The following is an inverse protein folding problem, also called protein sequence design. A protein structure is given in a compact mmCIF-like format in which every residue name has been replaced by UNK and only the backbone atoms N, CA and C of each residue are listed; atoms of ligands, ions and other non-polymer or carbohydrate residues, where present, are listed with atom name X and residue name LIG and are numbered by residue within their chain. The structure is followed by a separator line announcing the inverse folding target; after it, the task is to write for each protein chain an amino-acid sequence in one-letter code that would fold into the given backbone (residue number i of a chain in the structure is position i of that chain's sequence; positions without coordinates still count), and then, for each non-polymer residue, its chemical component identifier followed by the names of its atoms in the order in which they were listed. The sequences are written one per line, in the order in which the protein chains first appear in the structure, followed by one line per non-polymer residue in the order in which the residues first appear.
data_IF_614693427083
#
_entry.id   IF_614693427083
#
_cell.length_a   1.000
_cell.length_b   1.000
_cell.length_c   1.000
_cell.angle_alpha   90.00
_cell.angle_beta   90.00
_cell.angle_gamma   90.00
#
_symmetry.space_group_name_H-M   'P 1'
#
loop_
_entity.id
_entity.type
_entity.pdbx_description
1 polymer ?
#
# COMPACT_ATOMS: atom_id res chain seq x y z
N UNK A 1 4.81 -19.23 -15.09
CA UNK A 1 5.08 -19.56 -13.51
C UNK A 1 6.00 -18.68 -13.38
N UNK A 2 5.17 -17.73 -12.26
CA UNK A 2 5.99 -16.55 -11.40
C UNK A 2 7.13 -16.84 -11.00
N UNK A 3 8.17 -16.04 -10.37
CA UNK A 3 8.95 -16.14 -9.91
C UNK A 3 9.19 -16.66 -8.01
N UNK A 4 8.09 -16.63 -7.59
CA UNK A 4 7.80 -16.55 -6.31
C UNK A 4 6.63 -17.49 -5.53
N UNK A 5 6.24 -18.32 -7.39
CA UNK A 5 5.50 -19.13 -7.01
C UNK A 5 5.29 -20.04 -5.72
N UNK A 6 6.29 -20.40 -5.45
CA UNK A 6 6.75 -21.46 -4.51
C UNK A 6 6.77 -20.76 -2.91
N UNK A 7 6.57 -19.58 -2.99
CA UNK A 7 6.77 -18.89 -1.30
C UNK A 7 4.79 -18.39 -1.70
N UNK A 8 4.02 -18.63 -2.67
CA UNK A 8 2.67 -18.30 -2.51
C UNK A 8 1.83 -19.41 -1.11
N UNK A 9 1.32 -19.14 -0.46
CA UNK A 9 0.36 -19.97 0.40
C UNK A 9 -1.20 -20.04 0.06
N UNK A 10 -1.28 -19.05 -0.66
CA UNK A 10 -2.62 -19.21 -1.20
C UNK A 10 -3.27 -19.99 -3.25
N UNK A 11 -4.13 -20.47 -2.69
CA UNK A 11 -4.84 -21.23 -4.29
C UNK A 11 -4.39 -19.98 -5.35
N UNK A 12 -3.71 -20.49 -6.77
CA UNK A 12 -4.60 -19.08 -7.41
C UNK A 12 -5.88 -19.26 -8.12
N UNK A 13 -6.52 -17.90 -7.97
CA UNK A 13 -7.61 -17.24 -8.22
C UNK A 13 -7.65 -17.53 -9.79
N UNK A 14 -8.57 -18.27 -10.48
CA UNK A 14 -8.94 -18.15 -11.96
C UNK A 14 -9.59 -16.77 -12.03
N UNK A 15 -9.78 -16.63 -13.76
CA UNK A 15 -10.73 -15.51 -14.20
C UNK A 15 -12.39 -15.87 -13.69
N UNK A 16 -12.56 -17.08 -13.63
CA UNK A 16 -13.99 -17.88 -13.13
C UNK A 16 -14.22 -17.12 -11.81
N UNK A 17 -13.40 -17.22 -11.04
CA UNK A 17 -13.37 -16.97 -9.37
C UNK A 17 -13.73 -15.23 -9.26
N UNK A 18 -12.86 -14.67 -10.10
CA UNK A 18 -12.92 -13.18 -10.12
C UNK A 18 -14.11 -12.41 -10.53
N UNK A 19 -14.82 -13.56 -11.98
CA UNK A 19 -15.96 -13.10 -12.23
C UNK A 19 -17.61 -13.77 -11.47
N UNK A 20 -17.08 -14.46 -10.55
CA UNK A 20 -18.31 -15.02 -10.10
C UNK A 20 -18.45 -14.26 -8.81
N UNK A 21 -17.19 -13.64 -8.20
CA UNK A 21 -17.08 -12.34 -7.35
C UNK A 21 -17.45 -11.26 -7.66
N UNK A 22 -17.69 -10.35 -8.72
CA UNK A 22 -18.20 -9.38 -9.70
C UNK A 22 -19.53 -9.43 -9.69
N UNK A 23 -20.16 -10.90 -9.99
CA UNK A 23 -21.35 -11.19 -10.02
C UNK A 23 -22.19 -11.36 -8.82
N UNK A 24 -21.31 -11.24 -7.69
CA UNK A 24 -22.09 -11.26 -6.53
C UNK A 24 -22.04 -12.72 -5.97
N UNK A 25 -21.69 -13.65 -7.02
CA UNK A 25 -21.97 -15.66 -6.65
C UNK A 25 -21.21 -15.43 -5.31
N UNK A 26 -20.20 -14.84 -4.79
CA UNK A 26 -18.98 -15.42 -3.88
C UNK A 26 -18.81 -14.55 -2.58
N UNK A 27 -19.86 -13.34 -2.47
CA UNK A 27 -20.18 -12.53 -1.63
C UNK A 27 -20.32 -13.10 -0.44
N UNK A 28 -19.56 -13.00 1.13
CA UNK A 28 -20.46 -13.32 2.27
C UNK A 28 -21.76 -12.56 2.11
N UNK A 29 -22.43 -13.00 2.74
CA UNK A 29 -24.45 -12.15 3.02
C UNK A 29 -24.12 -11.13 3.92
N UNK A 30 -24.66 -9.88 3.48
CA UNK A 30 -24.27 -8.60 4.80
C UNK A 30 -24.86 -9.02 5.59
N UNK A 31 -24.28 -8.51 7.20
CA UNK A 31 -24.68 -8.66 7.90
C UNK A 31 -26.09 -8.21 8.32
N UNK A 32 -27.13 -8.61 8.96
CA UNK A 32 -28.46 -8.57 8.88
C UNK A 32 -28.72 -7.27 9.52
N UNK A 33 -28.06 -6.52 10.18
CA UNK A 33 -27.83 -5.34 10.69
C UNK A 33 -27.26 -4.15 9.93
N UNK A 34 -26.72 -4.38 8.48
CA UNK A 34 -25.92 -3.77 7.93
C UNK A 34 -26.84 -2.92 7.08
N UNK A 35 -27.54 -1.20 7.93
CA UNK A 35 -27.89 -0.46 7.02
C UNK A 35 -27.36 0.40 5.86
N UNK A 36 -26.63 0.97 5.96
CA UNK A 36 -26.17 1.60 4.52
C UNK A 36 -24.85 1.45 4.42
N UNK A 37 -23.97 1.78 3.33
CA UNK A 37 -22.55 1.87 2.98
C UNK A 37 -22.25 3.69 4.14
N UNK A 38 -22.88 4.08 4.32
CA UNK A 38 -22.82 5.35 4.72
C UNK A 38 -22.69 4.92 6.65
N UNK A 39 -23.37 3.93 7.06
CA UNK A 39 -22.95 3.34 8.25
C UNK A 39 -21.68 3.29 8.87
N UNK A 40 -21.08 2.72 7.77
CA UNK A 40 -19.93 2.30 7.54
C UNK A 40 -18.49 3.31 7.24
N UNK A 41 -18.49 4.66 6.97
CA UNK A 41 -17.99 5.87 6.12
C UNK A 41 -17.18 5.79 7.84
N UNK A 42 -15.27 6.23 7.49
CA UNK A 42 -14.39 6.79 8.55
C UNK A 42 -15.03 8.07 8.86
N UNK A 43 -14.81 8.13 9.82
CA UNK A 43 -14.57 9.62 10.64
C UNK A 43 -13.38 10.62 10.12
N UNK A 44 -13.53 11.46 9.37
CA UNK A 44 -12.44 12.13 9.40
C UNK A 44 -12.04 13.23 10.21
N UNK A 45 -11.04 12.78 11.30
CA UNK A 45 -10.92 13.84 12.25
C UNK A 45 -9.51 15.00 11.96
N UNK A 46 -9.66 16.06 12.12
CA UNK A 46 -9.01 17.27 11.79
C UNK A 46 -7.52 16.89 12.47
N UNK A 47 -6.47 17.76 11.74
CA UNK A 47 -5.43 17.71 13.03
C UNK A 47 -4.35 16.57 12.19
N UNK A 48 -4.72 15.78 11.67
CA UNK A 48 -3.68 14.93 11.38
C UNK A 48 -2.25 15.08 10.56
N UNK A 49 -2.28 16.50 9.44
CA UNK A 49 -1.65 16.65 8.70
C UNK A 49 -0.58 17.90 10.21
N UNK A 50 -1.13 18.43 11.07
CA UNK A 50 -0.25 19.08 12.37
C UNK A 50 0.29 17.69 12.74
N UNK A 51 0.00 16.98 13.26
CA UNK A 51 0.31 15.70 14.30
C UNK A 51 1.77 15.12 13.40
N UNK A 52 1.49 15.06 12.31
CA UNK A 52 2.31 14.41 11.26
C UNK A 52 3.73 15.62 11.19
N UNK A 53 3.68 16.88 11.38
CA UNK A 53 4.28 18.02 11.30
C UNK A 53 5.18 17.93 12.71
N UNK A 54 5.15 17.36 13.40
CA UNK A 54 5.52 17.69 14.72
C UNK A 54 6.82 16.47 15.31
N UNK A 55 7.79 16.65 15.59
CA UNK A 55 8.70 15.28 15.86
C UNK A 55 8.36 14.19 16.86
N UNK A 56 7.00 14.08 17.49
CA UNK A 56 6.16 13.28 18.35
C UNK A 56 6.27 11.90 17.24
N UNK A 57 6.12 11.03 17.96
CA UNK A 57 5.82 9.34 17.14
C UNK A 57 4.64 9.84 16.90
N UNK A 58 4.01 9.53 16.42
CA UNK A 58 2.70 9.11 16.17
C UNK A 58 2.32 8.31 14.48
N UNK A 59 0.68 7.89 14.36
CA UNK A 59 -0.02 7.32 13.22
C UNK A 59 -1.01 7.83 13.24
N UNK A 60 -1.30 8.23 11.95
CA UNK A 60 -2.37 8.71 10.73
C UNK A 60 -2.51 7.83 10.07
N UNK A 61 -4.00 7.25 10.20
CA UNK A 61 -4.43 6.62 8.88
C UNK A 61 -5.06 7.13 8.18
N UNK A 62 -5.10 7.02 6.57
CA UNK A 62 -5.36 8.19 5.64
C UNK A 62 -6.21 7.57 4.91
N UNK A 63 -6.68 6.22 4.93
CA UNK A 63 -7.78 4.97 4.51
C UNK A 63 -7.02 4.22 3.18
N UNK A 64 -8.00 3.33 3.41
CA UNK A 64 -7.71 1.95 2.66
C UNK A 64 -6.21 1.15 3.52
N UNK A 65 -5.11 0.93 2.36
CA UNK A 65 -3.64 0.53 3.11
C UNK A 65 -2.90 1.84 3.51
N UNK A 66 -3.34 2.47 3.56
CA UNK A 66 -2.51 3.96 3.54
C UNK A 66 -2.32 4.05 4.84
N UNK A 67 -1.35 4.90 5.44
CA UNK A 67 -0.89 4.91 6.95
C UNK A 67 0.49 5.72 6.79
N UNK A 68 0.64 6.95 7.22
CA UNK A 68 1.45 7.71 7.58
C UNK A 68 1.86 7.63 9.04
N UNK A 69 3.55 7.64 9.04
CA UNK A 69 3.93 7.46 10.26
C UNK A 69 4.91 8.47 10.84
N UNK A 70 4.81 9.11 11.89
CA UNK A 70 6.21 9.81 12.67
C UNK A 70 7.00 8.84 13.38
N UNK A 71 8.26 8.44 12.82
CA UNK A 71 8.88 7.36 14.04
C UNK A 71 10.29 7.88 13.98
N UNK A 72 11.43 8.01 14.58
CA UNK A 72 12.31 8.16 14.96
C UNK A 72 13.20 9.30 13.80
N UNK A 73 12.33 10.16 13.88
CA UNK A 73 12.69 11.51 13.28
C UNK A 73 12.04 11.80 11.73
N UNK A 74 11.42 11.04 11.41
CA UNK A 74 10.98 10.53 10.05
C UNK A 74 9.67 10.11 9.83
N UNK A 75 9.48 11.54 8.42
CA UNK A 75 7.92 10.30 7.94
C UNK A 75 7.85 9.58 6.74
N UNK A 76 6.97 8.28 7.48
CA UNK A 76 6.84 7.11 6.66
C UNK A 76 5.61 7.26 5.65
N UNK A 77 5.30 6.57 4.48
CA UNK A 77 3.98 6.45 4.07
C UNK A 77 3.73 5.06 3.77
N UNK A 78 3.12 4.00 4.20
CA UNK A 78 3.09 2.76 3.68
C UNK A 78 1.81 2.84 2.72
N UNK A 79 1.60 2.04 1.75
CA UNK A 79 1.19 1.58 0.24
C UNK A 79 0.47 2.99 -0.12
N UNK A 80 0.97 3.84 -0.42
CA UNK A 80 0.21 5.24 -0.99
C UNK A 80 -0.98 5.35 -2.41
N UNK A 81 -1.73 5.26 -1.54
CA UNK A 81 -3.10 5.45 -2.63
C UNK A 81 -3.81 6.81 -2.00
N UNK A 82 -3.84 7.93 -3.13
CA UNK A 82 -5.06 8.93 -3.19
C UNK A 82 -5.59 9.10 -4.47
N UNK A 83 -5.78 8.70 -5.37
CA UNK A 83 -6.10 7.96 -6.10
C UNK A 83 -7.89 8.17 -6.13
N UNK A 84 -8.83 8.61 -6.75
CA UNK A 84 -10.23 8.17 -6.83
C UNK A 84 -10.69 7.26 -6.99
N UNK A 85 -9.95 6.56 -7.49
CA UNK A 85 -10.25 5.39 -8.58
C UNK A 85 -9.12 4.20 -8.26
N UNK A 86 -9.25 3.11 -8.04
CA UNK A 86 -8.54 1.90 -8.48
C UNK A 86 -8.55 1.74 -9.98
N UNK A 87 -7.60 1.77 -11.02
CA UNK A 87 -7.80 1.64 -12.47
C UNK A 87 -9.02 1.99 -12.91
N UNK A 88 -9.65 3.12 -12.71
CA UNK A 88 -10.96 3.68 -12.97
C UNK A 88 -12.10 2.93 -12.54
N UNK A 89 -12.03 1.58 -11.65
CA UNK A 89 -13.23 0.27 -12.01
C UNK A 89 -13.73 0.65 -10.59
N UNK A 90 -12.93 0.82 -9.39
CA UNK A 90 -13.15 0.55 -7.92
C UNK A 90 -13.01 2.18 -7.55
N UNK A 91 -14.37 2.85 -7.38
CA UNK A 91 -13.95 3.86 -6.29
C UNK A 91 -13.86 4.00 -5.24
N UNK A 92 -12.98 4.96 -4.75
CA UNK A 92 -13.25 4.95 -2.93
C UNK A 92 -14.44 5.77 -2.38
N UNK A 93 -14.60 4.99 -1.74
CA UNK A 93 -16.20 5.65 -1.34
C UNK A 93 -15.92 7.13 -0.10
N UNK A 94 -14.63 7.19 0.72
CA UNK A 94 -14.29 8.24 1.13
C UNK A 94 -13.28 9.10 0.79
N UNK A 95 -12.83 10.19 1.46
CA UNK A 95 -12.20 11.07 1.03
C UNK A 95 -10.97 10.36 1.77
N UNK A 96 -9.33 10.99 1.63
CA UNK A 96 -8.22 10.40 2.24
C UNK A 96 -8.54 11.51 3.45
N UNK A 97 -8.14 10.64 4.87
CA UNK A 97 -8.09 11.54 5.74
C UNK A 97 -7.06 12.90 5.95
N UNK A 98 -5.99 12.53 4.84
CA UNK A 98 -5.18 14.31 4.92
C UNK A 98 -5.15 13.85 3.46
N UNK A 99 -5.13 15.54 2.70
CA UNK A 99 -5.34 15.28 1.20
C UNK A 99 -3.41 15.42 0.92
N UNK A 100 -3.35 14.70 -0.14
CA UNK A 100 -2.08 14.74 -0.55
C UNK A 100 -1.28 16.14 -0.53
N UNK A 101 -1.67 16.74 -1.29
CA UNK A 101 -1.41 18.17 -1.27
C UNK A 101 -0.84 19.34 0.27
N UNK A 102 -1.52 18.49 1.35
CA UNK A 102 -1.38 18.86 3.17
C UNK A 102 -1.05 18.13 3.32
N UNK A 103 -0.15 16.95 2.89
CA UNK A 103 1.16 16.14 3.89
C UNK A 103 2.26 16.68 4.07
N UNK A 104 3.04 17.27 5.23
CA UNK A 104 4.37 17.18 4.93
C UNK A 104 4.98 16.34 4.29
N UNK A 105 6.60 16.90 4.16
CA UNK A 105 7.37 16.34 3.04
C UNK A 105 7.90 14.90 3.96
N UNK A 106 7.58 13.82 2.92
CA UNK A 106 7.64 12.07 2.95
C UNK A 106 8.72 11.82 2.93
N UNK A 107 9.58 11.37 3.63
CA UNK A 107 10.97 11.07 3.99
C UNK A 107 10.77 8.98 3.24
N UNK A 108 10.15 8.43 3.61
CA UNK A 108 10.56 7.13 3.64
C UNK A 108 8.54 6.79 2.83
N UNK A 109 8.69 6.09 1.64
CA UNK A 109 7.76 5.30 1.11
C UNK A 109 7.74 3.67 1.58
N UNK A 110 6.95 3.27 1.82
CA UNK A 110 6.99 1.62 1.92
C UNK A 110 5.55 1.02 1.40
N UNK A 111 6.03 0.01 0.21
CA UNK A 111 5.45 -0.62 -0.61
C UNK A 111 5.26 -2.24 0.09
N UNK A 112 4.16 -2.96 0.19
CA UNK A 112 3.91 -4.46 0.80
C UNK A 112 3.99 -4.67 -0.75
N UNK A 113 3.62 -4.70 -1.46
CA UNK A 113 3.33 -5.53 -2.90
C UNK A 113 2.84 -4.76 -4.35
N UNK A 114 2.55 -5.32 -5.13
CA UNK A 114 2.02 -4.14 -6.54
C UNK A 114 1.09 -4.22 -6.40
N UNK A 115 -0.03 -5.04 -6.07
CA UNK A 115 -1.46 -4.55 -6.28
C UNK A 115 -1.78 -3.36 -6.43
N UNK A 116 -3.06 -2.92 -7.32
CA UNK A 116 -2.96 -1.67 -8.28
C UNK A 116 -3.39 -0.88 -6.59
N UNK A 117 -3.86 -1.24 -5.69
CA UNK A 117 -4.65 -0.30 -4.55
C UNK A 117 -3.52 -0.47 -3.44
N UNK A 118 -2.04 -0.58 -3.83
CA UNK A 118 -0.95 -0.60 -2.90
C UNK A 118 0.12 0.26 -3.31
N UNK A 119 0.84 -0.24 -4.08
CA UNK A 119 1.44 0.45 -5.50
C UNK A 119 0.62 1.16 -6.37
N UNK A 120 -0.23 2.42 -5.75
CA UNK A 120 -0.74 3.12 -7.09
C UNK A 120 0.11 4.40 -7.50
N UNK A 121 0.49 3.50 -8.94
CA UNK A 121 1.67 4.83 -9.66
C UNK A 121 1.52 6.38 -9.58
N UNK A 122 -0.34 6.20 -10.05
CA UNK A 122 -0.68 8.09 -10.00
C UNK A 122 -0.26 8.68 -9.08
N UNK A 123 -0.39 8.68 -7.52
CA UNK A 123 0.29 8.52 -6.51
C UNK A 123 1.61 8.89 -5.97
N UNK A 124 2.43 7.67 -6.37
CA UNK A 124 3.50 7.22 -6.34
C UNK A 124 4.45 8.15 -7.02
N UNK A 125 3.82 8.82 -8.27
CA UNK A 125 4.33 9.64 -9.29
C UNK A 125 4.71 11.10 -8.74
N UNK A 126 3.42 11.11 -8.12
CA UNK A 126 3.54 13.09 -7.06
C UNK A 126 4.44 12.85 -6.12
N UNK A 127 4.31 11.76 -5.31
CA UNK A 127 5.75 11.88 -3.85
C UNK A 127 7.05 12.59 -4.39
N UNK A 128 7.72 13.22 -3.43
CA UNK A 128 8.87 13.37 -3.83
C UNK A 128 9.94 12.10 -4.32
N UNK A 129 10.70 12.31 -5.32
CA UNK A 129 11.59 11.54 -6.57
C UNK A 129 12.45 10.91 -4.74
N UNK A 130 13.31 12.15 -4.07
CA UNK A 130 14.42 11.92 -3.58
C UNK A 130 14.53 11.18 -2.15
N UNK A 131 12.65 11.42 -1.59
CA UNK A 131 12.57 9.80 -0.90
C UNK A 131 12.99 8.60 -1.28
N UNK A 132 13.25 7.49 0.24
CA UNK A 132 13.73 6.71 0.43
C UNK A 132 12.49 5.63 0.06
N UNK A 133 12.37 5.06 -0.84
CA UNK A 133 10.97 3.97 -1.54
C UNK A 133 11.80 2.56 -0.77
N UNK A 134 11.19 1.99 0.00
CA UNK A 134 11.25 0.16 0.17
C UNK A 134 10.20 -0.85 0.11
N UNK A 135 10.70 -1.52 -0.70
CA UNK A 135 10.02 -2.43 -1.14
C UNK A 135 10.13 -4.35 -1.29
N UNK A 136 9.23 -5.10 -1.59
CA UNK A 136 9.89 -6.20 -1.95
C UNK A 136 10.67 -6.37 -3.29
N UNK A 137 11.56 -7.48 -3.09
CA UNK A 137 12.29 -7.60 -4.85
C UNK A 137 11.16 -8.02 -5.96
N UNK A 138 11.61 -7.74 -6.98
CA UNK A 138 10.96 -7.47 -7.86
C UNK A 138 10.01 -6.57 -8.40
N UNK A 139 9.68 -5.19 -7.45
CA UNK A 139 9.05 -3.96 -7.79
C UNK A 139 9.18 -2.91 -8.21
N UNK A 140 11.17 -2.50 -7.94
CA UNK A 140 11.56 -1.37 -7.48
C UNK A 140 11.68 -0.79 -9.09
N UNK A 141 11.70 -1.92 -10.20
CA UNK A 141 12.08 -1.32 -11.75
C UNK A 141 10.72 -0.81 -11.84
N UNK A 142 9.54 -0.50 -11.68
CA UNK A 142 8.56 0.17 -11.52
C UNK A 142 8.67 1.42 -10.68
N UNK A 143 9.08 1.39 -9.94
CA UNK A 143 9.31 3.02 -9.13
C UNK A 143 10.42 3.77 -9.65
N UNK A 144 11.33 2.94 -10.10
CA UNK A 144 12.39 3.74 -10.78
C UNK A 144 12.04 4.18 -12.41
N UNK A 145 11.24 3.50 -13.16
CA UNK A 145 10.35 4.36 -14.14
C UNK A 145 9.32 5.67 -13.65
N UNK A 146 9.04 5.79 -12.32
CA UNK A 146 8.68 6.81 -12.59
C UNK A 146 9.15 7.77 -11.89
N UNK A 147 10.70 7.96 -11.83
CA UNK A 147 11.89 8.42 -11.63
C UNK A 147 12.41 8.76 -9.86
N UNK A 148 11.89 7.60 -9.53
CA UNK A 148 12.21 7.48 -7.83
C UNK A 148 13.89 7.44 -7.56
N UNK A 149 14.54 8.14 -6.91
CA UNK A 149 16.26 8.22 -7.45
C UNK A 149 16.47 7.13 -6.74
N UNK A 150 15.97 6.81 -4.53
CA UNK A 150 16.56 5.85 -4.08
C UNK A 150 15.37 4.81 -3.79
N UNK A 151 15.80 3.89 -4.32
CA UNK A 151 15.41 2.39 -3.91
C UNK A 151 15.47 1.59 -3.75
N UNK A 152 15.05 0.62 -2.45
CA UNK A 152 15.68 -0.38 -1.94
C UNK A 152 14.71 -1.39 -2.18
N UNK A 153 14.90 -2.59 -2.54
CA UNK A 153 14.50 -4.20 -2.71
C UNK A 153 15.13 -4.97 -1.92
N UNK A 154 13.73 -5.24 -0.82
CA UNK A 154 14.28 -6.91 0.21
C UNK A 154 13.59 -7.85 0.05
N UNK A 155 14.20 -9.20 0.12
CA UNK A 155 13.93 -10.48 0.07
C UNK A 155 13.35 -10.49 1.83
N UNK A 156 12.28 -11.55 1.78
CA UNK A 156 11.52 -11.86 3.55
C UNK A 156 12.74 -12.14 4.54
N UNK A 157 12.54 -11.26 5.07
CA UNK A 157 13.97 -10.98 6.52
C UNK A 157 14.87 -10.52 6.41
N UNK A 158 14.74 -9.43 5.64
CA UNK A 158 15.67 -8.54 5.09
C UNK A 158 15.62 -7.67 5.72
N UNK A 159 16.65 -6.60 6.02
CA UNK A 159 16.52 -5.75 6.85
C UNK A 159 17.21 -4.31 6.30
N UNK A 160 16.75 -2.93 6.13
CA UNK A 160 17.29 -2.17 5.96
C UNK A 160 16.92 -0.70 6.92
N UNK A 161 18.50 -0.23 7.21
CA UNK A 161 18.19 0.68 8.17
C UNK A 161 18.57 1.98 7.73
N UNK A 162 18.11 3.46 8.40
CA UNK A 162 17.57 4.59 7.98
C UNK A 162 17.48 5.02 9.27
N UNK A 163 19.10 5.86 9.59
CA UNK A 163 19.06 6.76 10.92
C UNK A 163 18.97 5.37 12.38
N UNK A 164 18.20 5.55 12.98
CA UNK A 164 17.85 5.10 14.00
C UNK A 164 16.30 3.72 13.54
N UNK A 165 15.87 4.25 12.53
CA UNK A 165 14.86 2.91 12.11
C UNK A 165 15.25 1.52 11.43
N UNK A 166 15.61 0.80 11.90
CA UNK A 166 15.56 -0.73 10.68
C UNK A 166 14.27 -1.04 10.75
N UNK A 167 14.33 -1.56 8.93
CA UNK A 167 13.18 -1.80 8.48
C UNK A 167 13.09 -3.44 7.96
N UNK A 168 12.48 -4.30 8.24
CA UNK A 168 12.75 -5.86 8.31
C UNK A 168 11.38 -6.07 7.29
N UNK A 169 11.54 -6.67 6.12
CA UNK A 169 10.51 -7.03 5.38
C UNK A 169 10.38 -8.29 5.95
N UNK A 170 8.71 -8.28 6.31
CA UNK A 170 8.56 -9.97 6.33
C UNK A 170 7.26 -10.89 5.64
N UNK A 171 7.40 -11.90 5.95
CA UNK A 171 6.39 -12.56 4.93
C UNK A 171 4.97 -12.24 5.37
N UNK A 172 3.85 -12.25 4.29
CA UNK A 172 2.56 -12.09 4.48
C UNK A 172 1.72 -13.29 3.82
N UNK A 173 0.15 -13.78 4.16
CA UNK A 173 -0.01 -14.50 3.57
C UNK A 173 -1.37 -13.63 1.85
N UNK A 174 -0.50 -13.86 1.52
CA UNK A 174 -1.09 -12.94 0.39
C UNK A 174 -0.44 -13.60 -1.24
N UNK A 175 -0.44 -12.79 -2.07
CA UNK A 175 0.74 -12.91 -3.54
C UNK A 175 0.44 -11.71 -4.28
N UNK A 176 1.49 -11.59 -5.44
CA UNK A 176 1.25 -10.13 -6.08
C UNK A 176 0.82 -10.43 -7.52
N UNK A 177 0.28 -9.58 -8.05
CA UNK A 177 -0.20 -9.74 -9.64
C UNK A 177 -0.33 -8.29 -9.83
N UNK A 178 0.09 -7.77 -11.21
CA UNK A 178 -0.31 -6.26 -11.56
C UNK A 178 -0.86 -6.29 -13.07
N UNK A 179 -0.59 -7.48 -13.76
CA UNK A 179 -0.96 -8.12 -14.90
C UNK A 179 -1.44 -9.13 -15.31
N UNK A 180 -2.17 -9.87 -15.92
CA UNK A 180 -2.54 -11.44 -15.47
C UNK A 180 -1.35 -12.24 -16.00
N UNK A 181 -0.97 -11.75 -16.83
CA UNK A 181 0.75 -12.86 -16.61
C UNK A 181 1.74 -12.27 -15.92
N UNK A 182 2.10 -11.75 -15.23
CA UNK A 182 2.52 -11.46 -13.93
C UNK A 182 2.65 -11.94 -12.59
N UNK A 183 1.74 -12.66 -12.21
CA UNK A 183 1.17 -13.15 -11.25
C UNK A 183 2.63 -14.15 -9.98
N UNK A 184 2.69 -13.38 -8.99
CA UNK A 184 3.95 -13.66 -8.74
C UNK A 184 5.56 -13.21 -8.70
N UNK A 185 5.93 -12.63 -10.04
CA UNK A 185 7.16 -11.96 -10.40
C UNK A 185 7.74 -11.18 -8.92
N UNK A 186 6.76 -10.54 -8.47
CA UNK A 186 7.26 -9.62 -7.71
C UNK A 186 6.78 -10.11 -5.83
N UNK A 187 7.92 -10.13 -5.14
CA UNK A 187 7.69 -10.66 -4.02
C UNK A 187 6.86 -9.67 -3.07
N UNK A 188 5.99 -9.88 -2.34
CA UNK A 188 4.90 -9.25 -1.42
C UNK A 188 5.28 -9.89 0.34
N UNK A 189 4.34 -8.69 0.84
CA UNK A 189 5.01 -9.08 2.62
C UNK A 189 4.57 -8.03 3.27
N UNK A 190 5.01 -7.73 4.54
CA UNK A 190 5.10 -6.32 5.41
C UNK A 190 6.37 -5.54 6.06
N UNK A 191 6.20 -4.89 6.95
CA UNK A 191 7.34 -4.21 7.07
C UNK A 191 6.78 -4.30 8.61
N UNK A 192 8.07 -5.17 9.28
CA UNK A 192 8.44 -4.27 10.78
C UNK A 192 9.11 -3.42 10.82
N UNK A 193 9.46 -2.23 11.65
CA UNK A 193 9.50 -1.10 11.89
C UNK A 193 10.57 -1.21 13.65
#
# INVERSE_FOLDING_TARGET
MGRFDDRATQPARGPADIMAWKLGRKRDPRPADFQSLDAVRPVVVDGGAEALAKPEACAVWIGHATSALRLGGKLLVTDPIWSRSISGAVRRLSPPGIELAAMPAVDLVLVTHDHRDHMDLPTLAKLPADALYVTGTGNGARLTKLGKANVVELDWWESHRVGELELTFVPARHWSMRMPWNRNDALWGGFVI
#
